data_IF_719481624816
#
_entry.id   IF_719481624816
#
_cell.length_a   1.000
_cell.length_b   1.000
_cell.length_c   1.000
_cell.angle_alpha   90.00
_cell.angle_beta   90.00
_cell.angle_gamma   90.00
#
_symmetry.space_group_name_H-M   'P 1'
#
loop_
_entity.id
_entity.type
_entity.pdbx_description
1 polymer ?
#
# COMPACT_ATOMS: atom_id res chain seq x y z
N UNK A 1 0.76 -0.85 -9.26
CA UNK A 1 0.03 -2.05 -8.14
C UNK A 1 -0.51 -2.92 -8.52
N UNK A 2 0.25 -3.73 -8.19
CA UNK A 2 -0.83 -5.06 -8.55
C UNK A 2 -2.14 -5.09 -8.37
N UNK A 3 -2.83 -5.85 -9.29
CA UNK A 3 -4.55 -5.31 -9.08
C UNK A 3 -4.77 -6.60 -8.20
N UNK A 4 -5.61 -6.29 -7.27
CA UNK A 4 -6.09 -7.36 -5.96
C UNK A 4 -7.75 -7.11 -6.10
N UNK A 5 -8.42 -7.56 -4.86
CA UNK A 5 -10.07 -7.46 -4.64
C UNK A 5 -9.72 -7.05 -3.67
N UNK A 6 -10.58 -6.10 -3.32
CA UNK A 6 -11.50 -5.00 -2.28
C UNK A 6 -13.34 -5.37 -2.17
N UNK A 7 -13.50 -5.66 -0.98
CA UNK A 7 -14.56 -5.32 -0.36
C UNK A 7 -15.00 -4.01 0.42
N UNK A 8 -15.67 -3.50 0.12
CA UNK A 8 -15.36 -2.01 0.85
C UNK A 8 -16.20 -1.62 2.24
N UNK A 9 -17.68 -2.39 1.16
CA UNK A 9 -18.80 -2.44 2.70
C UNK A 9 -19.16 -3.88 2.07
N UNK A 10 -18.61 -4.89 3.68
CA UNK A 10 -19.40 -6.25 3.47
C UNK A 10 -20.92 -6.21 3.65
N UNK A 11 -21.06 -7.19 2.95
CA UNK A 11 -23.10 -7.41 3.54
C UNK A 11 -23.52 -7.58 4.66
N UNK A 12 -24.04 -6.85 5.12
CA UNK A 12 -24.77 -7.14 6.80
C UNK A 12 -26.05 -8.13 6.39
N UNK A 13 -26.45 -8.88 5.32
CA UNK A 13 -27.07 -10.09 5.34
C UNK A 13 -26.34 -11.35 6.26
N UNK A 14 -26.80 -12.13 6.62
CA UNK A 14 -25.75 -13.43 7.48
C UNK A 14 -25.65 -13.95 6.11
N UNK A 15 -24.66 -14.62 6.03
CA UNK A 15 -24.31 -15.65 4.49
C UNK A 15 -25.32 -17.07 5.12
N UNK A 16 -25.63 -17.14 5.99
CA UNK A 16 -26.70 -18.36 6.11
C UNK A 16 -27.74 -18.50 6.09
N UNK A 17 -28.75 -16.78 5.64
CA UNK A 17 -29.82 -16.27 5.55
C UNK A 17 -30.20 -16.29 4.22
N UNK A 18 -28.73 -16.61 3.13
CA UNK A 18 -29.01 -16.42 1.51
C UNK A 18 -29.08 -18.06 0.93
N UNK A 19 -29.79 -17.85 0.08
CA UNK A 19 -30.24 -19.11 -0.82
C UNK A 19 -29.46 -19.78 -1.50
N UNK A 20 -29.03 -20.93 -1.52
CA UNK A 20 -27.88 -21.62 -2.47
C UNK A 20 -28.38 -21.70 -3.75
N UNK A 21 -27.48 -21.39 -4.21
CA UNK A 21 -27.65 -21.02 -6.46
C UNK A 21 -26.27 -21.51 -6.93
N UNK A 22 -26.11 -22.82 -7.53
CA UNK A 22 -25.07 -22.99 -8.63
C UNK A 22 -24.18 -22.18 -8.28
N UNK A 23 -22.89 -22.55 -7.56
CA UNK A 23 -21.56 -21.90 -7.38
C UNK A 23 -21.49 -20.28 -6.70
N UNK A 24 -22.70 -20.25 -6.24
CA UNK A 24 -22.41 -19.33 -4.89
C UNK A 24 -23.87 -19.39 -4.01
N UNK A 25 -24.50 -17.78 -3.31
CA UNK A 25 -25.77 -17.90 -2.94
C UNK A 25 -26.29 -16.69 -3.37
N UNK A 26 -27.79 -16.73 -3.30
CA UNK A 26 -28.55 -15.47 -3.77
C UNK A 26 -28.97 -14.70 -2.57
N UNK A 27 -28.20 -13.51 -2.41
CA UNK A 27 -28.83 -12.29 -1.62
C UNK A 27 -30.20 -11.65 -1.53
N UNK A 28 -31.17 -12.04 -0.49
CA UNK A 28 -32.20 -11.19 -0.45
C UNK A 28 -32.41 -9.63 -0.17
N UNK A 29 -31.19 -9.55 0.23
CA UNK A 29 -30.87 -7.55 0.69
C UNK A 29 -31.09 -7.05 -0.74
N UNK A 30 -30.29 -7.56 -1.51
CA UNK A 30 -29.95 -6.78 -2.88
C UNK A 30 -30.45 -7.42 -4.03
N UNK A 31 -31.04 -8.58 -3.94
CA UNK A 31 -31.14 -9.46 -4.85
C UNK A 31 -30.05 -9.92 -6.32
N UNK A 32 -29.02 -9.82 -6.05
CA UNK A 32 -27.59 -10.33 -6.36
C UNK A 32 -27.49 -11.61 -5.53
N UNK A 33 -26.88 -12.15 -7.38
CA UNK A 33 -26.21 -13.32 -6.81
C UNK A 33 -24.62 -13.05 -6.21
N UNK A 34 -24.27 -13.75 -5.17
CA UNK A 34 -23.12 -13.88 -4.80
C UNK A 34 -22.16 -14.75 -4.98
N UNK A 35 -21.04 -14.92 -5.98
CA UNK A 35 -20.18 -16.03 -6.05
C UNK A 35 -19.71 -16.40 -5.30
N UNK A 36 -19.01 -17.89 -4.71
CA UNK A 36 -18.28 -18.06 -3.83
C UNK A 36 -17.01 -18.08 -4.82
N UNK A 37 -16.03 -17.74 -4.24
CA UNK A 37 -14.64 -17.54 -4.83
C UNK A 37 -13.49 -17.99 -3.81
N UNK A 38 -14.19 -18.45 -2.71
CA UNK A 38 -12.89 -18.57 -1.42
C UNK A 38 -12.06 -19.86 -1.57
N UNK A 39 -12.57 -21.12 -2.61
CA UNK A 39 -11.60 -22.18 -2.90
C UNK A 39 -11.24 -21.92 -4.04
N UNK A 40 -11.02 -20.88 -4.68
CA UNK A 40 -10.40 -20.62 -6.64
C UNK A 40 -8.98 -19.56 -5.99
N UNK A 41 -8.12 -20.33 -7.20
CA UNK A 41 -6.76 -19.43 -7.28
C UNK A 41 -6.85 -18.15 -7.85
N UNK A 42 -5.61 -17.53 -8.13
CA UNK A 42 -5.62 -16.48 -8.72
C UNK A 42 -6.10 -16.42 -10.22
N UNK A 43 -5.49 -17.57 -11.31
CA UNK A 43 -5.69 -17.26 -12.19
C UNK A 43 -7.31 -17.82 -12.63
N UNK A 44 -7.91 -18.22 -11.96
CA UNK A 44 -9.66 -18.78 -11.84
C UNK A 44 -10.46 -17.27 -11.07
N UNK A 45 -9.97 -16.59 -10.23
CA UNK A 45 -10.78 -15.43 -9.88
C UNK A 45 -10.39 -14.34 -11.18
N UNK A 46 -8.96 -14.40 -11.78
CA UNK A 46 -8.46 -13.40 -13.00
C UNK A 46 -9.90 -13.42 -14.10
N UNK A 47 -9.76 -15.32 -14.66
CA UNK A 47 -11.13 -14.89 -15.58
C UNK A 47 -12.28 -14.73 -15.08
N UNK A 48 -12.49 -15.06 -13.92
CA UNK A 48 -14.18 -14.17 -13.53
C UNK A 48 -13.71 -12.55 -13.42
N UNK A 49 -13.15 -12.00 -13.39
CA UNK A 49 -13.19 -10.75 -13.17
C UNK A 49 -13.24 -10.26 -14.58
N UNK A 50 -12.13 -10.98 -15.55
CA UNK A 50 -12.24 -10.61 -17.21
C UNK A 50 -13.55 -11.04 -18.11
N UNK A 51 -14.76 -12.09 -17.59
CA UNK A 51 -15.63 -12.06 -17.98
C UNK A 51 -16.34 -11.09 -17.72
N UNK A 52 -16.54 -10.89 -16.13
CA UNK A 52 -17.75 -9.60 -15.84
C UNK A 52 -17.10 -8.16 -15.99
N UNK A 53 -16.38 -8.14 -16.89
CA UNK A 53 -15.53 -6.63 -17.44
C UNK A 53 -16.29 -5.71 -17.24
N UNK A 54 -16.57 -4.64 -16.02
CA UNK A 54 -17.28 -3.49 -15.65
C UNK A 54 -18.68 -3.46 -14.88
N UNK A 55 -18.86 -4.93 -15.16
CA UNK A 55 -19.98 -5.39 -14.00
C UNK A 55 -19.58 -5.65 -12.88
N UNK A 56 -20.55 -4.83 -12.23
CA UNK A 56 -20.45 -4.50 -10.10
C UNK A 56 -21.23 -6.30 -9.54
N UNK A 57 -20.68 -7.59 -9.08
CA UNK A 57 -21.10 -8.41 -8.73
C UNK A 57 -20.68 -8.76 -7.06
N UNK A 58 -21.47 -9.51 -6.61
CA UNK A 58 -20.70 -9.69 -5.20
C UNK A 58 -20.09 -10.83 -5.03
N UNK A 59 -19.60 -11.45 -4.36
CA UNK A 59 -18.50 -12.39 -3.81
C UNK A 59 -18.19 -12.43 -2.52
N UNK A 60 -18.34 -14.19 -2.54
CA UNK A 60 -17.22 -14.55 -1.03
C UNK A 60 -16.22 -14.83 -0.88
N UNK A 61 -14.98 -14.68 -0.37
CA UNK A 61 -14.00 -14.63 -0.34
C UNK A 61 -12.77 -14.77 1.32
N UNK A 62 -12.36 -15.21 1.39
CA UNK A 62 -11.26 -15.59 2.29
C UNK A 62 -10.86 -13.96 2.71
N UNK A 63 -10.79 -13.79 4.03
CA UNK A 63 -10.16 -12.30 4.18
C UNK A 63 -8.53 -11.98 3.57
N UNK A 64 -7.82 -12.86 3.35
CA UNK A 64 -6.34 -13.38 3.06
C UNK A 64 -6.66 -13.50 1.47
N UNK A 65 -7.89 -13.45 0.85
CA UNK A 65 -7.53 -13.26 -0.68
C UNK A 65 -8.15 -11.73 -1.00
N UNK A 66 -8.51 -10.79 0.08
CA UNK A 66 -8.44 -9.08 0.06
C UNK A 66 -7.37 -8.96 0.29
N UNK A 67 -7.22 -7.19 -0.43
CA UNK A 67 -5.96 -6.46 -0.59
C UNK A 67 -4.61 -6.64 -0.73
N UNK A 68 -4.87 -8.50 -1.54
CA UNK A 68 -3.56 -9.05 -1.87
C UNK A 68 -3.38 -8.85 -3.45
N UNK A 69 -2.29 -8.66 -3.84
CA UNK A 69 -1.65 -8.68 -6.02
C UNK A 69 -2.23 -10.06 -5.53
N UNK A 70 -2.98 -9.75 -6.66
CA UNK A 70 -3.91 -10.84 -8.07
C UNK A 70 -2.95 -10.69 -8.72
N UNK A 71 -1.67 -11.94 -9.34
CA UNK A 71 -0.98 -12.35 -9.82
C UNK A 71 -0.84 -13.55 -11.11
N UNK A 72 -1.20 -13.55 -11.84
CA UNK A 72 -1.39 -14.62 -13.14
C UNK A 72 0.51 -15.63 -12.39
N UNK A 73 0.08 -16.70 -11.89
CA UNK A 73 1.48 -17.42 -12.31
C UNK A 73 1.85 -17.49 -13.49
N UNK A 74 3.26 -16.80 -13.60
CA UNK A 74 3.51 -16.29 -15.14
C UNK A 74 3.87 -17.84 -16.16
N UNK A 75 2.48 -17.51 -17.05
CA UNK A 75 2.90 -18.38 -18.55
C UNK A 75 3.39 -17.21 -19.41
N UNK A 76 3.96 -17.57 -20.14
CA UNK A 76 4.42 -15.87 -21.00
C UNK A 76 3.53 -15.96 -21.91
N UNK A 77 2.62 -15.22 -22.62
CA UNK A 77 1.72 -15.15 -23.09
C UNK A 77 1.60 -14.19 -24.42
N UNK A 78 2.63 -14.38 -25.66
CA UNK A 78 2.49 -13.30 -26.41
C UNK A 78 1.30 -13.23 -26.93
N UNK A 79 0.46 -12.00 -26.05
CA UNK A 79 -0.22 -11.63 -26.91
C UNK A 79 0.62 -10.10 -27.52
N UNK A 80 0.48 -9.77 -28.65
CA UNK A 80 1.11 -8.15 -29.26
C UNK A 80 -0.10 -7.29 -28.87
N UNK A 81 0.26 -6.39 -27.72
CA UNK A 81 -0.93 -5.20 -28.01
C UNK A 81 -0.39 -4.09 -29.07
N UNK A 82 -1.59 -3.00 -29.88
CA UNK A 82 -1.67 -2.29 -30.72
C UNK A 82 0.01 -1.61 -29.83
N UNK A 83 1.09 -1.48 -31.23
CA UNK A 83 2.65 -0.86 -30.76
C UNK A 83 2.24 0.37 -30.64
N UNK A 84 1.76 1.00 -29.44
CA UNK A 84 2.09 2.67 -28.85
C UNK A 84 3.19 2.57 -27.95
N UNK A 85 3.99 3.35 -28.46
CA UNK A 85 5.55 2.81 -27.68
C UNK A 85 5.06 3.97 -26.52
N UNK A 86 5.39 3.44 -25.28
CA UNK A 86 5.19 4.18 -23.79
C UNK A 86 6.30 5.18 -24.21
N UNK A 87 7.03 5.73 -24.74
CA UNK A 87 7.99 6.68 -25.04
C UNK A 87 7.26 7.99 -25.16
N UNK A 88 6.14 7.65 -26.01
CA UNK A 88 5.19 8.97 -26.74
C UNK A 88 4.56 9.35 -25.32
N UNK A 89 3.62 8.33 -24.63
CA UNK A 89 2.79 8.51 -23.33
C UNK A 89 3.61 9.53 -22.37
N UNK A 90 5.13 9.12 -21.92
CA UNK A 90 6.10 9.52 -20.83
C UNK A 90 6.23 11.12 -21.28
N UNK A 91 6.68 11.14 -22.53
CA UNK A 91 7.04 12.50 -22.88
C UNK A 91 5.54 13.37 -22.68
N UNK A 92 4.06 13.06 -22.78
CA UNK A 92 2.83 13.68 -22.63
C UNK A 92 2.93 13.61 -20.98
N UNK A 93 3.37 12.87 -20.58
CA UNK A 93 3.11 12.84 -18.58
C UNK A 93 4.29 13.94 -18.31
N UNK A 94 5.37 13.99 -18.82
CA UNK A 94 6.48 14.78 -18.41
C UNK A 94 6.11 16.25 -19.05
N UNK A 95 5.65 16.40 -20.03
CA UNK A 95 4.73 18.13 -20.46
C UNK A 95 3.79 18.60 -19.60
N UNK A 96 2.71 17.92 -19.02
CA UNK A 96 1.84 17.75 -17.98
C UNK A 96 2.56 18.53 -16.94
N UNK A 97 3.60 17.40 -16.35
CA UNK A 97 4.04 17.64 -15.07
C UNK A 97 4.95 18.99 -14.77
N UNK A 98 5.29 19.56 -16.60
CA UNK A 98 5.99 21.01 -16.27
C UNK A 98 5.41 22.25 -15.75
N UNK A 99 3.68 21.97 -15.95
CA UNK A 99 3.18 22.97 -15.66
C UNK A 99 2.30 23.02 -14.02
N UNK A 100 2.31 23.56 -13.18
CA UNK A 100 2.01 23.13 -12.06
C UNK A 100 2.85 22.67 -11.24
N UNK A 101 3.33 23.36 -9.91
CA UNK A 101 3.15 23.03 -8.13
C UNK A 101 3.99 21.66 -8.33
N UNK A 102 5.09 21.63 -7.72
CA UNK A 102 5.93 20.91 -6.67
C UNK A 102 4.85 20.21 -5.80
N UNK A 103 5.00 19.44 -5.16
CA UNK A 103 4.08 18.67 -3.54
C UNK A 103 4.91 19.73 -2.52
N UNK A 104 4.05 20.41 -2.32
CA UNK A 104 4.72 21.30 -0.61
C UNK A 104 5.39 20.60 0.16
N UNK A 105 6.42 20.03 0.87
CA UNK A 105 6.49 19.92 1.72
C UNK A 105 5.55 20.46 2.94
N UNK A 106 4.74 20.12 3.55
CA UNK A 106 4.09 20.50 4.81
C UNK A 106 4.89 20.09 6.06
N UNK A 107 5.67 20.72 5.91
CA UNK A 107 6.15 20.97 7.72
C UNK A 107 4.83 21.63 8.56
N UNK A 108 4.15 20.51 9.06
CA UNK A 108 3.64 20.93 10.34
C UNK A 108 4.64 20.92 11.09
N UNK A 109 5.02 22.33 11.45
CA UNK A 109 6.26 22.66 12.67
C UNK A 109 5.96 22.33 13.87
N UNK A 110 7.20 20.93 13.92
CA UNK A 110 6.73 20.73 15.55
C UNK A 110 7.89 22.03 16.21
N UNK A 111 7.12 22.19 17.11
CA UNK A 111 7.68 23.20 18.09
C UNK A 111 8.90 22.66 18.76
N UNK A 112 10.22 23.30 18.50
CA UNK A 112 11.59 22.99 18.78
C UNK A 112 11.38 23.75 20.18
N UNK A 113 11.37 23.45 21.39
CA UNK A 113 11.83 23.46 22.72
C UNK A 113 13.55 23.68 22.74
N UNK A 114 14.23 24.21 22.68
CA UNK A 114 15.84 23.97 22.56
C UNK A 114 15.71 23.30 24.06
N UNK A 115 15.88 22.07 23.57
CA UNK A 115 16.86 21.42 25.09
C UNK A 115 18.57 22.11 25.20
N UNK A 116 17.97 22.64 26.08
CA UNK A 116 19.31 23.04 26.94
C UNK A 116 20.01 21.61 27.63
N UNK A 117 21.43 21.33 27.05
CA UNK A 117 21.75 20.32 27.60
C UNK A 117 22.35 20.55 29.09
N UNK A 118 21.33 19.91 29.86
CA UNK A 118 22.33 19.68 31.12
C UNK A 118 23.22 18.38 31.53
N UNK A 119 24.50 18.44 31.28
CA UNK A 119 25.13 17.15 31.19
C UNK A 119 24.66 16.89 33.91
N UNK A 120 24.28 15.37 33.17
CA UNK A 120 25.43 14.87 34.62
C UNK A 120 24.73 12.86 34.63
N UNK A 121 25.34 12.34 33.91
CA UNK A 121 25.34 10.49 34.36
C UNK A 121 26.48 9.95 33.88
N UNK A 122 27.52 9.63 34.71
CA UNK A 122 28.45 8.71 34.31
C UNK A 122 27.83 7.34 33.85
N UNK A 123 28.48 7.28 32.76
CA UNK A 123 28.42 5.60 32.35
C UNK A 123 30.05 5.43 31.10
N UNK A 124 30.83 4.73 32.14
CA UNK A 124 31.89 4.12 31.75
C UNK A 124 31.94 3.67 30.40
N UNK A 125 32.74 4.34 29.43
CA UNK A 125 33.04 4.35 27.66
C UNK A 125 33.96 2.99 27.84
N UNK A 126 33.76 2.13 27.27
CA UNK A 126 34.38 0.93 26.40
C UNK A 126 34.54 1.61 24.90
N UNK A 127 35.97 1.74 24.32
CA UNK A 127 36.21 2.26 23.17
C UNK A 127 35.67 1.62 21.78
N UNK A 128 34.77 2.47 21.16
CA UNK A 128 34.51 2.12 19.85
C UNK A 128 35.07 3.23 19.25
N UNK A 129 35.85 3.19 18.03
CA UNK A 129 36.39 4.49 17.15
C UNK A 129 35.40 4.73 17.04
N UNK A 130 35.25 6.50 16.46
CA UNK A 130 34.72 7.28 16.06
C UNK A 130 34.14 7.14 14.56
N UNK A 131 32.53 6.78 14.74
CA UNK A 131 31.77 6.13 13.70
C UNK A 131 31.75 7.52 12.84
N UNK A 132 32.37 7.54 11.72
CA UNK A 132 31.91 8.61 11.12
C UNK A 132 30.66 9.04 10.61
N UNK A 133 29.77 9.60 10.74
CA UNK A 133 28.18 10.15 10.60
C UNK A 133 28.37 9.86 9.12
N UNK A 134 27.67 8.99 8.95
CA UNK A 134 27.95 8.26 7.36
C UNK A 134 26.27 9.48 6.99
N UNK A 135 25.60 10.00 7.11
CA UNK A 135 24.89 10.87 6.65
C UNK A 135 23.72 10.52 6.52
N UNK A 136 23.28 8.65 6.95
CA UNK A 136 22.32 7.62 6.80
C UNK A 136 21.58 8.16 8.26
N UNK A 137 20.22 7.81 8.14
CA UNK A 137 19.38 7.12 9.06
C UNK A 137 18.59 6.31 9.53
N UNK A 138 18.69 5.11 10.35
CA UNK A 138 18.14 3.65 10.38
C UNK A 138 17.16 3.66 11.16
N UNK A 139 16.14 3.43 10.92
CA UNK A 139 14.64 2.67 10.98
C UNK A 139 15.22 1.36 11.34
N UNK A 140 14.55 0.76 12.43
CA UNK A 140 14.92 -0.59 12.75
C UNK A 140 13.54 -1.02 13.82
N UNK A 141 13.33 -2.65 13.86
CA UNK A 141 12.75 -3.07 14.95
C UNK A 141 12.23 -4.34 14.87
N UNK A 142 11.17 -4.86 14.98
CA UNK A 142 11.00 -6.19 15.10
C UNK A 142 9.16 -6.77 14.65
N UNK A 143 9.43 -7.59 13.79
CA UNK A 143 7.66 -7.73 13.42
C UNK A 143 7.19 -9.16 13.78
N UNK A 144 5.93 -9.46 14.68
CA UNK A 144 5.50 -10.74 15.52
C UNK A 144 4.08 -10.86 15.32
N UNK A 145 3.66 -11.65 15.38
CA UNK A 145 2.40 -12.47 15.62
C UNK A 145 1.92 -11.95 17.09
N UNK A 146 0.36 -11.18 16.72
CA UNK A 146 -0.25 -10.11 17.89
C UNK A 146 -0.18 -11.33 19.06
N UNK A 147 -0.73 -12.46 18.74
CA UNK A 147 -1.44 -13.30 19.83
C UNK A 147 -0.09 -14.59 20.48
N UNK A 148 0.73 -15.02 19.45
CA UNK A 148 1.59 -15.99 19.64
C UNK A 148 3.02 -15.77 19.85
N UNK A 149 3.50 -14.39 18.86
CA UNK A 149 4.72 -13.36 19.30
C UNK A 149 5.81 -14.30 18.31
N UNK A 150 5.09 -15.41 17.21
CA UNK A 150 5.88 -15.86 16.02
C UNK A 150 6.48 -14.38 15.35
N UNK A 151 7.92 -14.61 15.08
CA UNK A 151 8.11 -13.75 13.81
C UNK A 151 7.19 -13.72 12.88
N UNK A 152 6.93 -12.33 11.99
CA UNK A 152 6.56 -12.97 10.48
C UNK A 152 7.47 -11.91 9.79
N UNK A 153 8.05 -12.79 8.55
CA UNK A 153 8.47 -12.43 7.32
C UNK A 153 7.80 -11.38 6.54
N UNK A 154 8.42 -10.40 6.77
CA UNK A 154 7.55 -9.44 6.03
C UNK A 154 8.89 -8.13 5.09
N UNK A 155 8.26 -7.65 4.17
CA UNK A 155 8.85 -6.60 3.23
C UNK A 155 8.33 -4.99 3.88
N UNK A 156 9.06 -4.09 4.78
CA UNK A 156 8.96 -2.59 5.01
C UNK A 156 9.36 -1.84 4.02
N UNK A 157 8.37 -1.16 3.79
CA UNK A 157 8.48 0.11 2.69
C UNK A 157 8.24 1.17 3.56
N UNK A 158 9.71 2.44 3.26
CA UNK A 158 9.41 3.55 4.22
C UNK A 158 9.03 4.40 2.70
N UNK A 159 7.84 5.05 2.83
CA UNK A 159 7.21 5.55 1.56
C UNK A 159 7.04 7.25 1.86
N UNK A 160 7.74 7.95 0.78
CA UNK A 160 7.46 9.19 0.49
C UNK A 160 7.03 9.67 -0.63
N UNK A 161 6.13 11.10 -0.90
CA UNK A 161 6.15 11.83 -2.15
C UNK A 161 7.23 11.90 -3.34
N UNK A 162 8.61 11.17 -3.05
CA UNK A 162 9.80 11.34 -3.48
C UNK A 162 10.42 9.78 -4.08
N UNK A 163 10.70 9.31 -3.11
CA UNK A 163 11.05 7.98 -2.84
C UNK A 163 10.08 6.69 -2.00
N UNK A 164 10.52 5.48 -2.28
CA UNK A 164 10.41 4.83 -1.73
C UNK A 164 11.41 4.03 -1.64
N UNK A 165 12.04 3.53 -0.20
CA UNK A 165 13.12 3.10 0.59
C UNK A 165 12.36 1.41 1.24
N UNK A 166 13.30 0.15 0.82
CA UNK A 166 12.32 -0.95 1.41
C UNK A 166 13.61 -1.94 2.21
N UNK A 167 13.27 -2.85 2.91
CA UNK A 167 13.98 -3.60 3.58
C UNK A 167 13.19 -5.14 4.02
N UNK A 168 13.71 -6.32 4.01
CA UNK A 168 13.02 -7.14 4.70
C UNK A 168 13.59 -7.69 6.16
N UNK A 169 12.42 -8.28 6.94
CA UNK A 169 13.25 -8.95 8.07
C UNK A 169 13.72 -10.27 8.04
N UNK A 170 14.44 -10.38 8.82
CA UNK A 170 15.20 -11.45 8.67
C UNK A 170 14.72 -12.79 9.86
N UNK A 171 15.16 -13.79 9.88
CA UNK A 171 14.39 -15.22 10.13
C UNK A 171 13.80 -14.82 11.34
N UNK A 172 14.19 -14.01 12.34
CA UNK A 172 13.90 -13.93 13.65
C UNK A 172 12.64 -12.72 13.54
N UNK A 173 12.38 -11.71 12.22
CA UNK A 173 11.77 -10.86 12.28
C UNK A 173 12.17 -9.87 12.28
N UNK A 174 13.48 -9.39 12.68
CA UNK A 174 14.05 -8.36 12.68
C UNK A 174 14.24 -7.73 11.61
N UNK A 175 14.38 -6.00 11.49
CA UNK A 175 14.27 -5.54 10.07
C UNK A 175 15.55 -4.23 10.60
N UNK A 176 16.15 -3.74 9.54
CA UNK A 176 16.99 -2.74 9.45
C UNK A 176 17.08 -1.96 8.06
N UNK A 177 16.65 -1.08 7.63
CA UNK A 177 16.19 -0.04 7.17
C UNK A 177 17.02 1.52 7.24
N UNK A 178 17.85 1.65 6.46
CA UNK A 178 18.54 3.24 6.39
C UNK A 178 18.27 3.67 5.15
N UNK A 179 18.46 5.28 5.15
CA UNK A 179 17.58 5.93 5.02
C UNK A 179 18.36 7.29 4.90
N UNK A 180 18.98 7.87 3.43
CA UNK A 180 19.40 9.33 3.58
C UNK A 180 19.04 10.24 4.59
N UNK A 181 19.45 10.77 5.64
CA UNK A 181 18.58 12.19 6.44
C UNK A 181 18.02 12.94 6.03
N UNK A 182 18.16 13.49 4.70
CA UNK A 182 17.38 14.62 3.75
C UNK A 182 16.10 14.17 3.44
N UNK A 183 15.47 12.61 3.36
CA UNK A 183 14.76 12.47 3.10
C UNK A 183 13.69 12.53 4.41
N UNK A 184 14.13 12.53 6.08
CA UNK A 184 13.62 12.82 6.73
C UNK A 184 12.73 14.06 7.05
N UNK A 185 12.77 14.92 5.84
CA UNK A 185 11.73 16.02 5.96
C UNK A 185 10.51 16.38 5.53
N UNK A 186 10.70 14.89 4.50
CA UNK A 186 9.29 14.60 3.66
C UNK A 186 8.39 13.89 4.43
N UNK A 187 6.95 14.29 4.33
CA UNK A 187 5.58 13.41 5.14
C UNK A 187 6.32 11.56 4.16
N UNK A 188 6.19 10.79 5.20
CA UNK A 188 6.42 9.87 4.85
C UNK A 188 5.66 8.73 5.98
N UNK A 189 5.64 7.17 5.07
CA UNK A 189 5.14 6.57 5.85
C UNK A 189 5.43 5.59 5.64
N UNK A 190 4.96 4.02 7.21
CA UNK A 190 6.08 2.97 7.13
C UNK A 190 4.50 1.89 6.43
N UNK A 191 5.03 1.53 5.64
CA UNK A 191 4.08 0.12 5.11
C UNK A 191 4.71 -1.38 5.40
N UNK A 192 4.55 -1.99 6.51
CA UNK A 192 4.73 -3.33 6.28
C UNK A 192 3.57 -4.67 5.93
N UNK A 193 4.18 -5.01 4.84
CA UNK A 193 3.83 -6.39 4.19
C UNK A 193 4.12 -7.55 4.15
N UNK A 194 3.40 -8.11 5.18
CA UNK A 194 3.68 -10.17 5.19
C UNK A 194 3.99 -10.40 4.26
N UNK A 195 4.47 -11.85 4.14
CA UNK A 195 5.15 -11.96 2.88
C UNK A 195 3.88 -13.47 2.77
N UNK A 196 3.14 -13.57 4.54
CA UNK A 196 2.43 -14.63 4.36
C UNK A 196 0.90 -13.28 4.30
N UNK A 197 -0.23 -14.21 3.66
CA UNK A 197 -1.40 -13.52 3.32
C UNK A 197 -2.46 -13.96 4.77
N UNK A 198 -2.21 -14.62 5.08
CA UNK A 198 -3.10 -14.72 6.49
C UNK A 198 -2.40 -13.82 7.70
N UNK A 199 -1.89 -12.98 7.47
CA UNK A 199 -1.43 -11.30 8.42
C UNK A 199 -1.99 -10.29 7.42
N UNK A 200 -3.01 -9.47 7.57
CA UNK A 200 -2.78 -8.35 7.47
C UNK A 200 -2.05 -7.08 6.91
N UNK A 201 -2.19 -6.42 5.68
CA UNK A 201 -0.83 -5.20 6.16
C UNK A 201 -1.08 -4.16 6.76
N UNK A 202 -0.03 -3.83 7.27
CA UNK A 202 -0.39 -2.28 8.45
C UNK A 202 0.75 -0.90 7.98
N UNK A 203 0.11 -0.05 8.05
CA UNK A 203 0.27 0.97 7.92
C UNK A 203 0.35 2.15 9.19
N UNK A 204 1.61 2.67 9.73
CA UNK A 204 1.97 3.40 10.66
C UNK A 204 2.98 4.81 10.41
N UNK A 205 2.16 6.00 10.73
CA UNK A 205 2.91 7.66 10.87
C UNK A 205 3.81 7.03 11.84
N UNK A 206 5.21 7.48 12.21
CA UNK A 206 5.92 7.82 13.39
C UNK A 206 6.43 9.19 13.14
N UNK A 207 6.74 9.96 14.15
CA UNK A 207 7.30 11.20 14.61
C UNK A 207 8.93 10.61 14.14
N UNK A 208 9.68 11.86 13.58
CA UNK A 208 11.00 11.70 13.78
C UNK A 208 11.94 10.63 14.88
N UNK A 209 11.55 11.25 15.76
CA UNK A 209 12.19 11.14 17.35
C UNK A 209 11.88 9.34 17.52
N UNK A 210 10.51 9.17 17.10
CA UNK A 210 10.29 7.87 17.47
C UNK A 210 10.51 6.66 16.43
N UNK A 211 10.52 7.08 15.31
CA UNK A 211 11.66 6.39 14.35
C UNK A 211 12.88 5.74 14.17
N UNK A 212 13.98 6.94 15.49
CA UNK A 212 14.70 6.08 15.94
C UNK A 212 14.70 5.26 16.81
N UNK A 213 13.85 4.93 17.39
CA UNK A 213 13.24 3.89 18.14
C UNK A 213 13.44 2.86 17.65
N UNK A 214 13.75 1.44 18.51
CA UNK A 214 13.33 -0.04 18.00
C UNK A 214 11.76 0.09 18.02
N UNK A 215 11.22 -0.53 17.32
CA UNK A 215 9.91 -1.04 16.64
C UNK A 215 9.20 -2.14 17.25
N UNK A 216 8.09 -2.13 18.00
CA UNK A 216 7.90 -3.90 18.20
C UNK A 216 6.24 -3.65 17.61
N UNK A 217 6.55 -4.21 16.40
CA UNK A 217 5.06 -4.48 14.91
C UNK A 217 4.34 -5.58 15.80
N UNK A 218 3.44 -5.38 16.03
CA UNK A 218 2.52 -6.59 15.70
C UNK A 218 1.15 -6.38 14.69
N UNK A 219 1.52 -7.82 14.22
CA UNK A 219 0.00 -7.86 13.35
C UNK A 219 -0.51 -8.98 13.24
N UNK A 220 -1.86 -8.74 13.18
CA UNK A 220 -3.02 -9.61 13.53
C UNK A 220 -3.27 -10.23 12.64
N UNK A 221 -3.37 -11.52 13.26
CA UNK A 221 -4.00 -13.11 12.53
C UNK A 221 -4.89 -13.02 11.44
N UNK A 222 -5.60 -12.66 10.18
CA UNK A 222 -6.74 -12.24 9.17
C UNK A 222 -7.39 -13.28 9.10
N UNK A 223 -6.80 -14.78 9.46
CA UNK A 223 -7.54 -16.08 9.19
C UNK A 223 -8.13 -16.33 7.85
N UNK A 224 -9.11 -17.49 7.90
CA UNK A 224 -9.82 -17.80 6.88
C UNK A 224 -10.96 -17.91 7.06
N UNK A 225 -11.55 -16.22 7.49
CA UNK A 225 -12.74 -16.15 7.93
C UNK A 225 -13.56 -15.76 6.20
N UNK A 226 -14.18 -15.84 6.00
CA UNK A 226 -15.05 -15.34 4.71
C UNK A 226 -15.36 -13.83 4.63
N UNK A 227 -15.19 -13.48 4.00
CA UNK A 227 -15.78 -11.74 3.89
C UNK A 227 -17.23 -12.19 2.48
N UNK A 228 -17.94 -11.44 2.55
CA UNK A 228 -18.80 -11.35 1.50
C UNK A 228 -19.30 -9.50 1.03
N UNK A 229 -19.64 -9.35 0.00
CA UNK A 229 -20.34 -8.45 -0.75
C UNK A 229 -19.99 -7.77 -1.53
N UNK A 230 -20.02 -6.43 -2.67
CA UNK A 230 -20.08 -5.98 -3.99
C UNK A 230 -18.23 -6.33 -4.17
N UNK A 231 -17.59 -6.84 -4.70
CA UNK A 231 -16.23 -6.61 -5.54
C UNK A 231 -15.81 -6.01 -5.99
N UNK A 232 -14.63 -5.30 -5.71
CA UNK A 232 -13.89 -4.31 -6.47
C UNK A 232 -12.65 -5.03 -6.83
N UNK A 233 -12.21 -4.85 -8.04
CA UNK A 233 -10.93 -5.08 -8.79
C UNK A 233 -10.05 -4.20 -9.25
N UNK A 234 -8.36 -4.06 -8.70
CA UNK A 234 -7.82 -2.95 -8.96
C UNK A 234 -7.31 -2.46 -8.36
N UNK A 235 -5.99 -1.60 -8.43
CA UNK A 235 -6.02 -0.05 -7.63
C UNK A 235 -7.82 0.59 -7.65
N UNK A 236 -7.86 1.13 -6.84
CA UNK A 236 -8.99 1.90 -6.86
C UNK A 236 -9.03 2.88 -8.01
N UNK A 237 -9.83 3.25 -8.57
CA UNK A 237 -9.37 3.69 -10.08
C UNK A 237 -9.66 5.49 -9.68
N UNK A 238 -8.57 6.17 -9.47
CA UNK A 238 -8.37 7.51 -9.22
C UNK A 238 -9.33 8.56 -9.47
N UNK A 239 -10.35 8.69 -8.87
CA UNK A 239 -11.00 10.12 -9.08
C UNK A 239 -11.19 11.45 -8.88
N UNK A 240 -12.16 12.40 -9.00
CA UNK A 240 -11.79 13.50 -9.07
C UNK A 240 -11.44 13.92 -7.12
N UNK A 241 -11.39 13.04 -6.43
CA UNK A 241 -11.52 13.28 -4.64
C UNK A 241 -9.89 12.24 -4.45
N UNK A 242 -8.89 12.11 -5.82
CA UNK A 242 -7.94 11.49 -5.48
C UNK A 242 -6.54 12.55 -5.69
N UNK A 243 -5.67 12.08 -4.90
CA UNK A 243 -4.60 12.93 -5.11
C UNK A 243 -3.65 12.20 -6.16
N UNK A 244 -2.79 12.22 -7.04
CA UNK A 244 -2.14 11.52 -7.54
C UNK A 244 -0.20 12.42 -7.97
N UNK A 245 0.32 11.89 -7.07
CA UNK A 245 1.68 12.13 -7.64
C UNK A 245 2.47 11.22 -8.19
N UNK A 246 3.55 11.87 -9.45
CA UNK A 246 4.11 10.81 -9.70
C UNK A 246 5.25 11.73 -10.03
N UNK A 247 6.47 10.98 -9.76
CA UNK A 247 7.57 11.22 -9.09
C UNK A 247 7.55 12.87 -8.60
N UNK A 248 6.96 12.96 -7.77
CA UNK A 248 7.27 14.13 -6.32
C UNK A 248 6.00 15.31 -7.22
N UNK A 249 5.46 15.20 -8.60
CA UNK A 249 4.86 15.99 -9.11
C UNK A 249 2.96 15.89 -9.33
N UNK A 250 2.09 16.63 -9.16
CA UNK A 250 0.65 16.17 -9.38
C UNK A 250 0.28 15.75 -10.49
N UNK A 251 -0.88 14.39 -11.13
CA UNK A 251 -0.96 14.48 -12.09
C UNK A 251 -2.49 14.24 -11.86
N UNK A 252 -3.57 14.64 -13.14
CA UNK A 252 -4.49 14.71 -13.31
C UNK A 252 -5.09 13.32 -12.80
N UNK A 253 -6.09 13.04 -12.58
CA UNK A 253 -6.36 11.42 -12.33
C UNK A 253 -7.53 10.73 -13.20
N UNK A 254 -7.80 11.61 -14.41
CA UNK A 254 -8.09 11.09 -15.39
C UNK A 254 -6.83 10.43 -16.44
N UNK A 255 -6.00 11.70 -16.49
CA UNK A 255 -4.86 11.26 -17.79
C UNK A 255 -4.12 10.03 -16.57
N UNK A 256 -3.76 10.09 -15.24
CA UNK A 256 -3.28 8.90 -14.41
C UNK A 256 -3.60 7.53 -14.69
N UNK A 257 -5.15 7.42 -14.51
CA UNK A 257 -6.07 6.30 -15.38
C UNK A 257 -5.88 5.83 -16.52
N UNK A 258 -5.97 6.95 -17.68
CA UNK A 258 -6.01 6.22 -18.55
C UNK A 258 -4.40 5.87 -19.05
N UNK A 259 -3.47 6.21 -18.65
CA UNK A 259 -1.99 6.02 -18.68
C UNK A 259 -1.45 4.75 -17.75
N UNK A 260 -2.39 4.31 -16.77
CA UNK A 260 -2.08 3.23 -15.86
C UNK A 260 -2.80 1.84 -16.60
N UNK A 261 -4.11 2.02 -17.30
CA UNK A 261 -4.85 1.25 -17.71
C UNK A 261 -4.16 0.67 -19.51
N UNK A 262 -3.35 1.22 -19.75
CA UNK A 262 -2.69 0.83 -20.88
C UNK A 262 -1.24 0.59 -20.49
N UNK A 263 -0.27 0.80 -19.71
CA UNK A 263 0.91 0.53 -19.46
C UNK A 263 1.11 0.18 -17.81
N UNK A 264 0.08 -0.30 -17.10
CA UNK A 264 -0.02 -0.46 -15.64
C UNK A 264 1.23 -1.49 -15.24
N UNK A 265 2.20 -2.28 -15.82
CA UNK A 265 3.46 -2.58 -15.70
C UNK A 265 4.58 -1.59 -15.41
N UNK A 266 4.50 -0.26 -16.05
CA UNK A 266 5.31 0.54 -16.00
C UNK A 266 5.73 1.14 -14.84
N UNK A 267 4.68 0.88 -14.20
CA UNK A 267 4.47 2.01 -12.81
C UNK A 267 4.93 1.14 -11.60
N UNK A 268 4.98 1.57 -10.53
CA UNK A 268 5.17 1.62 -9.20
C UNK A 268 3.96 2.32 -8.69
N UNK A 269 3.37 1.98 -7.78
CA UNK A 269 1.75 2.61 -7.15
C UNK A 269 1.75 2.10 -5.91
N UNK A 270 2.31 3.30 -5.14
CA UNK A 270 1.29 2.82 -3.90
C UNK A 270 0.74 3.73 -3.54
N UNK A 271 -0.37 3.44 -2.62
CA UNK A 271 -1.74 3.45 -2.76
C UNK A 271 -1.95 4.04 -1.04
N UNK A 272 -2.65 5.22 -0.82
CA UNK A 272 -2.31 6.14 0.92
C UNK A 272 -4.11 5.93 0.78
N UNK A 273 -4.37 5.47 1.64
CA UNK A 273 -6.04 5.13 1.85
C UNK A 273 -6.34 6.39 3.15
N UNK A 274 -7.37 6.85 3.11
CA UNK A 274 -8.12 7.88 3.72
C UNK A 274 -8.25 8.60 5.00
N UNK A 275 -7.68 7.49 5.59
CA UNK A 275 -7.57 7.58 7.17
C UNK A 275 -5.78 8.31 7.51
N UNK A 276 -4.83 7.80 6.21
CA UNK A 276 -3.32 8.39 6.44
C UNK A 276 -3.08 9.96 5.45
N UNK A 277 -4.55 10.40 4.64
CA UNK A 277 -3.85 11.70 3.82
C UNK A 277 -4.01 12.82 4.45
N UNK A 278 -4.36 12.78 5.80
CA UNK A 278 -4.39 14.17 6.19
C UNK A 278 -3.08 15.04 6.67
N UNK A 279 -2.21 13.64 6.86
CA UNK A 279 -0.66 13.49 6.97
C UNK A 279 0.08 14.25 6.15
N UNK A 280 -0.72 13.87 4.75
CA UNK A 280 0.37 14.36 3.21
C UNK A 280 -0.68 15.86 2.76
N UNK A 281 -1.89 15.54 3.06
CA UNK A 281 -2.40 17.03 2.66
C UNK A 281 -3.69 17.03 4.21
N UNK A 282 -4.02 19.08 4.05
CA UNK A 282 -5.08 19.18 4.81
C UNK A 282 -6.42 19.58 4.39
N UNK A 283 -6.14 19.37 2.68
CA UNK A 283 -7.41 19.41 1.83
C UNK A 283 -8.39 18.16 2.50
N UNK A 284 -9.35 18.26 2.54
CA UNK A 284 -10.66 17.71 3.34
C UNK A 284 -11.13 17.02 1.80
N UNK A 285 -11.44 17.95 1.01
CA UNK A 285 -12.15 17.09 -0.44
C UNK A 285 -10.97 15.71 -1.04
N UNK A 286 -9.62 15.98 -0.17
CA UNK A 286 -8.65 14.71 -0.95
C UNK A 286 -9.36 13.53 -0.31
N UNK A 287 -9.64 12.36 -0.59
CA UNK A 287 -9.81 11.14 0.16
C UNK A 287 -8.59 9.67 -0.26
N UNK A 288 -7.94 9.86 -0.87
CA UNK A 288 -6.69 9.11 -1.00
C UNK A 288 -5.61 10.12 -1.93
N UNK A 289 -4.37 8.69 -1.88
CA UNK A 289 -3.25 9.33 -2.29
C UNK A 289 -2.80 7.63 -3.15
N UNK A 290 -2.36 8.78 -4.36
CA UNK A 290 -1.58 7.43 -5.10
C UNK A 290 -0.23 8.22 -5.23
N UNK A 291 0.91 7.52 -4.90
CA UNK A 291 2.51 7.94 -4.74
C UNK A 291 2.56 6.56 -6.06
N UNK A 292 3.13 7.30 -7.03
CA UNK A 292 3.57 6.99 -8.58
C UNK A 292 4.88 6.94 -8.92
N UNK A 293 5.78 5.94 -9.12
CA UNK A 293 7.13 5.68 -9.63
C UNK A 293 7.31 5.02 -10.82
N UNK A 294 7.41 5.34 -12.17
CA UNK A 294 7.86 4.80 -13.53
C UNK A 294 9.36 3.89 -13.39
N UNK A 295 8.79 3.16 -13.95
CA UNK A 295 9.58 2.06 -14.32
C UNK A 295 10.52 1.79 -15.50
#
# INVERSE_FOLDING_TARGET
>A
MRPHLRIEKPCEEPLENMYDITGGKHCELCSKKVLDLSDLNNTEILKILQQNKGEKFCGILFKNQLNRSLQEEKIPSNTSPRKITFSKVAAGLALTASMVNTYPSQTTVAHSNEIVVSADSNIKIENGEPRKDNGNFVISGRIVDSENTKPIPSEISFITALKVYTTRTDKNGYYHLEIPKDILKYESLLEFTPNDYAYDKKMVIYTIQNLSKKQLIKLEYNGLDKMYGEISYGPPLATEKSLIIVEGKKLDYKIFNKSYSLYSNKYEVHYIPKEFVKFFTPKENIHDIYIVFIK
#
